data_IF_606406265426
#
_entry.id   IF_606406265426
#
_cell.length_a   1.000
_cell.length_b   1.000
_cell.length_c   1.000
_cell.angle_alpha   90.00
_cell.angle_beta   90.00
_cell.angle_gamma   90.00
#
_symmetry.space_group_name_H-M   'P 1'
#
loop_
_entity.id
_entity.type
_entity.pdbx_description
1 polymer ?
#
# COMPACT_ATOMS: atom_id res chain seq x y z
N UNK A 1 7.23 6.11 2.59
CA UNK A 1 6.65 6.79 1.34
C UNK A 1 4.99 6.12 1.56
N UNK A 2 4.89 6.70 0.15
CA UNK A 2 3.35 6.73 -0.01
C UNK A 2 3.03 6.76 -1.71
N UNK A 3 1.85 6.81 -1.81
CA UNK A 3 1.60 7.04 -3.65
C UNK A 3 0.93 8.16 -3.55
N UNK A 4 -0.06 8.75 -2.80
CA UNK A 4 -0.80 10.53 -2.52
C UNK A 4 0.53 11.07 -2.20
N UNK A 5 1.35 11.33 -2.50
CA UNK A 5 2.80 12.17 -2.67
C UNK A 5 3.16 12.72 -1.39
N UNK A 6 4.21 13.68 -1.20
CA UNK A 6 5.20 13.83 -0.13
C UNK A 6 4.19 15.09 0.82
N UNK A 7 3.23 15.68 -0.01
CA UNK A 7 2.53 16.34 1.12
C UNK A 7 1.14 15.82 1.34
N UNK A 8 1.00 14.39 1.34
CA UNK A 8 -0.50 14.26 1.61
C UNK A 8 -0.91 13.95 3.00
N UNK A 9 -1.87 14.40 3.48
CA UNK A 9 -2.42 13.83 5.07
C UNK A 9 -1.37 12.51 5.70
N UNK A 10 -1.77 11.63 4.57
CA UNK A 10 -1.93 10.16 5.10
C UNK A 10 -0.57 9.79 5.31
N UNK A 11 0.67 10.47 4.36
CA UNK A 11 1.89 10.53 4.98
C UNK A 11 2.28 11.30 6.26
N UNK A 12 1.65 12.39 6.25
CA UNK A 12 1.89 13.00 8.00
C UNK A 12 1.01 11.96 9.04
N UNK A 13 0.18 11.05 8.77
CA UNK A 13 -0.24 10.09 9.42
C UNK A 13 0.95 9.06 9.95
N UNK A 14 1.42 9.01 8.70
CA UNK A 14 2.51 7.45 8.86
C UNK A 14 4.16 7.95 9.72
N UNK A 15 4.24 9.30 9.07
CA UNK A 15 5.26 10.51 10.18
C UNK A 15 5.13 9.90 11.24
N UNK A 16 3.69 10.27 11.82
CA UNK A 16 3.27 10.17 13.63
C UNK A 16 4.08 9.21 14.12
N UNK A 17 3.02 8.39 13.25
CA UNK A 17 3.10 6.62 13.58
C UNK A 17 4.76 5.87 13.60
N UNK A 18 5.42 6.24 12.87
CA UNK A 18 7.26 6.40 12.93
C UNK A 18 7.81 6.75 14.06
N UNK A 19 7.56 8.33 14.16
CA UNK A 19 8.18 9.08 15.61
C UNK A 19 7.60 8.04 16.56
N UNK A 20 6.67 7.60 16.83
CA UNK A 20 6.04 6.40 18.10
C UNK A 20 7.37 4.93 18.28
N UNK A 21 7.74 5.04 16.69
CA UNK A 21 8.86 3.54 17.01
C UNK A 21 10.13 3.53 17.05
N UNK A 22 10.45 5.11 16.70
CA UNK A 22 11.96 5.17 16.75
C UNK A 22 12.16 7.10 16.89
N UNK A 23 13.10 7.37 16.93
CA UNK A 23 13.66 8.72 16.92
C UNK A 23 14.10 9.16 15.57
N UNK A 24 13.55 10.45 15.70
CA UNK A 24 13.38 11.49 14.18
C UNK A 24 14.54 11.36 13.37
N UNK A 25 15.64 11.43 14.33
CA UNK A 25 17.33 11.25 12.96
C UNK A 25 16.96 9.88 12.86
N UNK A 26 16.82 8.74 12.87
CA UNK A 26 16.08 7.45 12.23
C UNK A 26 15.32 7.27 11.15
N UNK A 27 14.45 8.25 10.82
CA UNK A 27 13.01 8.66 10.00
C UNK A 27 13.32 9.27 8.62
N UNK A 28 13.48 8.68 7.85
CA UNK A 28 13.72 9.02 6.18
C UNK A 28 12.40 8.88 5.64
N UNK A 29 11.97 10.15 4.68
CA UNK A 29 10.71 10.34 4.45
C UNK A 29 11.07 10.96 3.12
N UNK A 30 10.80 9.67 1.97
CA UNK A 30 11.20 9.57 0.70
C UNK A 30 9.93 9.48 -0.06
N UNK A 31 8.98 10.66 -0.73
CA UNK A 31 8.06 10.08 -1.35
C UNK A 31 7.63 10.95 -2.97
N UNK A 32 7.09 10.52 -3.97
CA UNK A 32 6.69 11.36 -4.67
C UNK A 32 6.33 12.61 -4.97
N UNK A 33 6.58 13.13 -5.72
CA UNK A 33 6.53 14.94 -5.56
C UNK A 33 5.23 14.75 -6.17
N UNK A 34 4.55 14.23 -6.56
CA UNK A 34 2.54 14.61 -6.66
C UNK A 34 2.18 13.38 -6.38
N UNK A 35 0.48 13.06 -6.34
CA UNK A 35 -0.46 11.85 -6.52
C UNK A 35 -0.02 10.67 -7.66
N UNK A 36 0.10 9.98 -7.34
CA UNK A 36 0.68 8.18 -8.19
C UNK A 36 0.17 7.40 -8.23
N UNK A 37 -1.45 7.84 -7.99
CA UNK A 37 -2.74 6.55 -7.70
C UNK A 37 -2.65 5.49 -8.77
N UNK A 38 -2.77 4.39 -8.87
CA UNK A 38 -3.32 3.14 -9.47
C UNK A 38 -1.85 2.95 -10.85
N UNK A 39 -0.92 3.08 -10.46
CA UNK A 39 0.56 2.80 -10.61
C UNK A 39 0.88 1.45 -10.60
N UNK A 40 0.56 0.69 -9.84
CA UNK A 40 1.10 -0.43 -9.43
C UNK A 40 2.55 -0.80 -9.15
N UNK A 41 3.49 -1.49 -8.88
CA UNK A 41 4.78 -1.40 -9.01
C UNK A 41 5.46 -0.85 -10.10
N UNK A 42 5.22 -0.16 -10.96
CA UNK A 42 5.99 0.86 -11.80
C UNK A 42 7.26 1.13 -11.18
N UNK A 43 8.15 1.47 -11.86
CA UNK A 43 9.48 1.68 -11.94
C UNK A 43 10.40 2.70 -13.15
N UNK A 44 10.84 3.66 -12.65
CA UNK A 44 11.19 4.74 -14.38
C UNK A 44 12.62 4.10 -14.81
N UNK A 45 12.39 2.83 -15.30
CA UNK A 45 13.40 1.99 -15.93
C UNK A 45 14.37 3.09 -17.29
N UNK A 46 13.41 4.26 -17.63
CA UNK A 46 14.13 4.34 -18.98
C UNK A 46 13.65 6.56 -18.82
N UNK A 47 13.82 6.44 -18.10
CA UNK A 47 13.44 8.17 -17.21
C UNK A 47 14.32 8.58 -16.21
N UNK A 48 15.21 9.56 -16.49
CA UNK A 48 15.78 9.62 -15.16
C UNK A 48 15.02 10.69 -14.36
N UNK A 49 14.81 9.86 -12.53
CA UNK A 49 14.21 10.56 -11.84
C UNK A 49 14.65 11.50 -10.97
N UNK A 50 13.98 12.84 -11.01
CA UNK A 50 14.60 14.12 -10.25
C UNK A 50 14.35 13.83 -8.65
N UNK A 51 15.44 13.86 -7.47
CA UNK A 51 15.30 14.56 -6.33
C UNK A 51 16.00 15.30 -5.62
N UNK A 52 14.57 15.90 -4.68
CA UNK A 52 14.86 17.09 -4.47
C UNK A 52 14.74 16.81 -2.81
N UNK A 53 16.15 17.52 -2.21
CA UNK A 53 15.57 17.47 -0.59
C UNK A 53 14.89 18.53 -0.16
N UNK A 54 14.20 18.19 0.86
CA UNK A 54 13.12 19.04 1.16
C UNK A 54 13.58 20.14 2.68
N UNK A 55 14.01 18.75 3.51
CA UNK A 55 14.59 19.24 4.86
C UNK A 55 15.51 17.67 5.01
N UNK A 56 15.90 17.84 6.45
CA UNK A 56 17.04 16.89 7.19
C UNK A 56 15.80 15.36 7.11
N UNK A 57 16.53 14.47 6.35
CA UNK A 57 15.83 13.56 6.11
C UNK A 57 14.40 13.38 5.20
N UNK A 58 14.06 14.43 4.79
CA UNK A 58 12.99 14.41 4.01
C UNK A 58 13.18 14.88 2.32
N UNK A 59 12.58 13.97 1.24
CA UNK A 59 12.75 14.20 -0.10
C UNK A 59 11.87 14.06 -0.60
N UNK A 60 12.13 14.26 -1.96
CA UNK A 60 10.36 14.17 -2.81
C UNK A 60 11.57 13.54 -4.36
N UNK A 61 10.90 13.06 -5.05
CA UNK A 61 11.01 11.93 -5.99
C UNK A 61 9.97 11.72 -7.64
N UNK A 62 10.41 12.86 -8.60
CA UNK A 62 9.83 12.55 -9.80
C UNK A 62 8.87 11.24 -10.27
N UNK A 63 9.19 10.36 -9.69
CA UNK A 63 9.11 8.96 -10.16
C UNK A 63 7.92 8.72 -9.42
N UNK A 64 7.98 7.31 -9.19
CA UNK A 64 7.02 6.13 -8.55
C UNK A 64 7.37 6.02 -6.98
N UNK A 65 6.16 5.14 -6.31
CA UNK A 65 6.25 4.89 -5.12
C UNK A 65 7.26 3.61 -4.68
N UNK A 66 7.96 2.95 -5.64
CA UNK A 66 8.85 1.97 -6.10
C UNK A 66 10.09 2.88 -5.98
N UNK A 67 10.10 3.43 -6.90
CA UNK A 67 11.37 4.51 -7.41
C UNK A 67 12.02 5.25 -5.96
N UNK A 68 10.84 5.98 -4.96
CA UNK A 68 11.36 6.45 -3.93
C UNK A 68 11.64 5.18 -3.02
N UNK A 69 11.49 3.81 -3.30
CA UNK A 69 12.27 3.22 -1.90
C UNK A 69 13.80 2.73 -2.37
N UNK A 70 13.85 2.32 -3.81
CA UNK A 70 15.10 2.43 -4.59
C UNK A 70 15.83 3.67 -4.27
N UNK A 71 15.68 4.52 -4.28
CA UNK A 71 16.12 6.16 -4.32
C UNK A 71 16.58 6.08 -2.78
N UNK A 72 15.61 5.85 -1.87
CA UNK A 72 16.45 6.26 -0.34
C UNK A 72 16.98 4.82 0.40
N UNK A 73 16.82 3.33 -0.35
CA UNK A 73 17.56 2.24 -0.33
C UNK A 73 19.39 2.39 -0.88
N UNK A 74 19.32 2.72 -1.97
CA UNK A 74 20.62 2.62 -2.85
C UNK A 74 21.44 4.17 -2.93
N UNK A 75 20.98 4.77 -2.34
CA UNK A 75 21.14 6.06 -2.80
C UNK A 75 21.22 7.07 -1.36
N UNK A 76 20.11 7.35 -0.89
CA UNK A 76 20.20 8.10 0.20
C UNK A 76 20.51 7.35 1.64
N UNK A 77 20.00 6.59 1.74
CA UNK A 77 20.81 5.78 3.00
C UNK A 77 21.81 4.66 2.68
N UNK A 78 22.27 4.79 1.59
CA UNK A 78 23.12 3.72 1.16
C UNK A 78 24.15 3.28 1.84
N UNK A 79 24.75 4.06 2.66
CA UNK A 79 25.80 3.46 4.29
C UNK A 79 25.16 3.26 5.03
N UNK A 80 23.48 3.45 5.43
CA UNK A 80 23.55 2.71 6.87
C UNK A 80 21.90 2.23 6.26
N UNK A 81 21.57 1.43 5.53
CA UNK A 81 20.07 0.56 4.99
C UNK A 81 19.29 0.96 6.19
N UNK A 82 17.83 1.32 5.73
CA UNK A 82 17.09 0.88 6.74
C UNK A 82 16.56 -0.61 6.73
N UNK A 83 16.08 -0.66 8.57
CA UNK A 83 15.71 -2.32 8.16
C UNK A 83 13.60 -2.07 8.57
N UNK A 84 13.54 -1.32 8.07
CA UNK A 84 12.02 -1.14 7.82
C UNK A 84 11.26 -0.47 7.08
N UNK A 85 10.89 -0.73 5.87
CA UNK A 85 10.18 0.53 4.74
C UNK A 85 8.47 0.55 5.13
N UNK A 86 8.03 1.77 5.38
CA UNK A 86 6.47 2.04 5.58
C UNK A 86 6.06 2.44 4.33
N UNK A 87 5.00 2.35 3.73
CA UNK A 87 4.11 2.52 2.43
C UNK A 87 2.44 3.22 3.30
N UNK A 88 2.55 4.38 2.87
CA UNK A 88 0.86 4.97 3.43
C UNK A 88 0.98 6.27 3.97
N UNK A 89 0.37 6.31 4.82
CA UNK A 89 -1.29 5.48 5.12
C UNK A 89 -1.96 6.30 3.86
N UNK A 90 -2.42 5.22 3.05
CA UNK A 90 -2.93 5.17 2.12
C UNK A 90 -4.40 5.65 1.99
N UNK A 91 -4.79 7.09 1.48
CA UNK A 91 -6.19 7.50 1.29
C UNK A 91 -7.43 6.55 0.46
N UNK A 92 -7.19 5.70 1.09
CA UNK A 92 -8.47 3.93 0.79
C UNK A 92 -8.08 3.17 1.00
N UNK A 93 -8.89 2.12 0.62
CA UNK A 93 -8.13 0.25 0.69
C UNK A 93 -7.45 -0.24 -0.32
N UNK A 94 -6.94 -1.26 0.11
CA UNK A 94 -5.58 -1.85 -0.80
C UNK A 94 -6.03 -3.32 -0.79
N UNK A 95 -7.14 -3.79 -0.85
CA UNK A 95 -7.88 -5.02 -0.55
C UNK A 95 -8.29 -5.29 -1.92
N UNK A 96 -8.70 -6.58 -1.88
CA UNK A 96 -9.14 -7.61 -3.00
C UNK A 96 -8.21 -6.82 -4.49
N UNK A 97 -8.90 -6.98 -5.24
CA UNK A 97 -8.05 -6.33 -6.93
C UNK A 97 -7.33 -5.21 -6.95
N UNK A 98 -7.51 -4.38 -5.59
CA UNK A 98 -6.99 -3.27 -5.40
C UNK A 98 -5.54 -3.49 -5.45
N UNK A 99 -4.85 -4.57 -4.59
CA UNK A 99 -3.51 -4.80 -4.36
C UNK A 99 -2.96 -4.80 -5.77
N UNK A 100 -3.14 -5.30 -6.95
CA UNK A 100 -2.53 -5.12 -8.21
C UNK A 100 -2.54 -3.83 -9.26
N UNK A 101 -3.27 -2.85 -8.18
CA UNK A 101 -3.28 -1.54 -9.25
C UNK A 101 -2.34 -0.53 -7.59
N UNK A 102 -2.38 -1.05 -6.82
CA UNK A 102 -1.64 0.02 -5.82
C UNK A 102 -0.11 0.48 -5.78
N UNK A 103 0.15 1.94 -5.59
CA UNK A 103 1.57 2.11 -5.80
C UNK A 103 2.04 2.22 -3.64
N UNK A 104 0.93 1.99 -3.07
CA UNK A 104 1.64 2.01 -1.64
C UNK A 104 1.80 0.52 -1.68
N UNK A 105 1.08 -0.83 -2.53
CA UNK A 105 1.70 -1.69 -2.38
C UNK A 105 2.65 -2.07 -2.62
N UNK A 106 2.87 -1.57 -4.09
CA UNK A 106 4.18 -1.65 -5.29
C UNK A 106 5.15 -0.76 -4.28
N UNK A 107 5.58 -0.41 -3.69
CA UNK A 107 6.40 0.37 -2.67
C UNK A 107 7.12 -0.31 -1.33
N UNK A 108 5.88 -1.22 -0.79
CA UNK A 108 6.73 -1.89 0.13
C UNK A 108 7.01 -3.73 -0.28
N UNK A 109 6.11 -4.09 -1.29
CA UNK A 109 6.52 -5.14 -2.69
C UNK A 109 8.14 -4.73 -2.55
N UNK A 110 8.33 -3.37 -3.28
CA UNK A 110 9.48 -3.10 -3.29
C UNK A 110 10.73 -3.30 -2.36
N UNK A 111 10.37 -3.02 -1.72
CA UNK A 111 11.22 -2.96 -0.10
C UNK A 111 11.77 -4.05 0.43
N UNK A 112 10.30 -5.16 0.06
CA UNK A 112 10.60 -6.45 0.45
C UNK A 112 11.78 -7.36 -0.90
N UNK A 113 11.40 -7.02 -2.10
CA UNK A 113 12.40 -7.17 -2.88
C UNK A 113 13.67 -6.69 -3.11
N UNK A 114 14.08 -5.64 -2.08
CA UNK A 114 15.41 -5.22 -1.92
C UNK A 114 16.11 -5.92 -0.10
N UNK A 115 14.99 -6.71 0.12
CA UNK A 115 15.04 -7.57 1.48
C UNK A 115 14.80 -6.98 2.41
N UNK A 116 14.20 -5.79 2.99
CA UNK A 116 13.86 -4.85 3.88
C UNK A 116 12.20 -5.22 3.84
N UNK A 117 11.91 -5.64 5.53
CA UNK A 117 10.66 -5.64 6.02
C UNK A 117 9.68 -4.27 5.85
N UNK A 118 8.66 -4.58 5.25
CA UNK A 118 8.26 -3.97 4.72
C UNK A 118 6.84 -3.83 4.85
N UNK A 119 5.81 -2.83 4.86
CA UNK A 119 4.77 -2.62 5.43
C UNK A 119 3.94 -1.68 4.56
N UNK A 120 2.49 -2.32 3.81
CA UNK A 120 1.62 -1.06 3.62
C UNK A 120 0.29 -1.03 4.42
N UNK A 121 0.38 0.39 4.46
CA UNK A 121 -0.64 1.08 5.41
C UNK A 121 -1.56 1.57 4.52
N UNK A 122 -3.20 1.47 4.61
CA UNK A 122 -3.90 1.56 4.18
C UNK A 122 -4.88 2.15 5.04
N UNK A 123 -6.00 3.08 5.39
CA UNK A 123 -7.19 3.58 5.33
C UNK A 123 -8.50 3.28 4.39
N UNK A 124 -9.05 2.52 4.60
CA UNK A 124 -10.02 2.26 3.82
C UNK A 124 -11.61 3.41 4.45
N UNK A 125 -12.01 3.81 2.95
CA UNK A 125 -12.92 4.93 3.59
C UNK A 125 -14.42 4.40 2.88
N UNK A 126 -15.51 5.11 3.29
CA UNK A 126 -17.22 4.49 3.26
C UNK A 126 -17.74 5.07 3.94
N UNK A 127 -18.74 5.24 4.03
CA UNK A 127 -19.88 6.30 4.53
C UNK A 127 -20.12 6.21 5.81
N UNK A 128 -18.96 5.83 6.74
CA UNK A 128 -19.31 5.85 7.98
C UNK A 128 -17.88 6.77 8.14
N UNK A 129 -16.59 6.44 7.57
CA UNK A 129 -15.50 7.53 7.50
C UNK A 129 -15.74 8.89 7.29
N UNK A 130 -17.22 9.40 6.43
CA UNK A 130 -17.36 10.80 6.29
C UNK A 130 -18.15 11.45 7.36
N UNK A 131 -18.89 10.69 8.62
CA UNK A 131 -18.93 10.94 9.74
C UNK A 131 -18.14 11.46 10.85
N UNK A 132 -16.40 10.72 10.45
CA UNK A 132 -15.71 11.11 11.40
C UNK A 132 -14.93 12.29 11.36
N UNK A 133 -14.50 12.71 12.88
CA UNK A 133 -13.55 13.68 12.63
C UNK A 133 -12.27 14.12 11.47
N UNK A 134 -11.61 12.78 11.55
CA UNK A 134 -10.89 12.49 10.53
C UNK A 134 -10.70 11.25 10.43
N UNK A 135 -10.66 11.08 9.12
CA UNK A 135 -11.05 9.57 8.26
C UNK A 135 -9.43 8.81 8.53
N UNK A 136 -8.43 8.92 9.01
CA UNK A 136 -7.53 8.44 9.53
C UNK A 136 -8.04 8.06 10.92
N UNK A 137 -8.01 8.07 12.00
CA UNK A 137 -8.38 7.92 12.91
C UNK A 137 -8.18 6.41 13.34
N UNK A 138 -8.42 5.32 12.70
CA UNK A 138 -8.60 4.15 12.80
C UNK A 138 -7.22 3.83 12.65
N UNK A 139 -6.49 4.28 11.84
CA UNK A 139 -4.45 3.92 11.32
C UNK A 139 -4.00 4.90 12.65
N UNK A 140 -4.49 6.19 13.26
CA UNK A 140 -3.82 6.73 14.06
C UNK A 140 -3.59 5.95 14.78
N UNK A 141 -4.71 5.84 15.83
CA UNK A 141 -5.22 5.41 17.10
C UNK A 141 -4.44 3.41 17.46
N UNK A 142 -4.01 2.60 16.12
CA UNK A 142 -3.68 1.34 15.81
C UNK A 142 -2.97 0.74 14.87
N UNK A 143 -1.95 2.05 14.28
CA UNK A 143 -1.29 1.60 13.41
C UNK A 143 0.39 1.02 14.08
N UNK A 144 0.29 1.85 14.91
CA UNK A 144 1.81 1.56 16.21
C UNK A 144 1.55 -0.06 16.73
N UNK A 145 0.69 -0.10 16.99
CA UNK A 145 0.60 -1.45 17.35
C UNK A 145 0.48 -3.12 16.53
N UNK A 146 -0.14 -2.63 15.22
CA UNK A 146 -0.03 -3.41 14.40
C UNK A 146 1.09 -3.72 13.75
N UNK A 147 1.92 -2.69 13.81
CA UNK A 147 3.55 -2.65 13.06
C UNK A 147 3.98 -3.39 14.30
N UNK A 148 3.93 -3.79 15.49
CA UNK A 148 4.58 -3.81 16.90
C UNK A 148 4.23 -5.36 16.56
N UNK A 149 3.41 -5.91 16.30
CA UNK A 149 2.42 -7.63 16.46
C UNK A 149 3.17 -8.15 14.77
N UNK A 150 3.42 -7.11 13.62
CA UNK A 150 4.03 -7.92 12.22
C UNK A 150 5.89 -7.92 12.83
N UNK A 151 6.06 -6.95 13.50
CA UNK A 151 7.59 -7.25 13.58
C UNK A 151 8.13 -8.10 14.86
N UNK A 152 7.23 -8.19 15.50
CA UNK A 152 7.42 -9.62 16.41
C UNK A 152 6.86 -10.86 16.18
N UNK A 153 6.23 -10.74 14.76
CA UNK A 153 6.23 -11.97 14.28
C UNK A 153 6.68 -12.56 12.73
N UNK A 154 7.47 -11.39 12.15
CA UNK A 154 8.54 -11.24 11.04
C UNK A 154 9.56 -12.11 11.16
N UNK A 155 8.87 -13.40 10.65
CA UNK A 155 10.28 -14.55 10.17
C UNK A 155 10.75 -14.55 8.61
N UNK A 156 12.13 -13.93 8.36
CA UNK A 156 12.71 -14.52 7.05
C UNK A 156 12.83 -15.36 7.42
N UNK A 157 12.13 -16.55 6.15
CA UNK A 157 12.53 -18.06 5.15
C UNK A 157 13.53 -17.52 4.06
N UNK A 158 14.90 -18.34 4.49
CA UNK A 158 15.71 -18.51 3.55
C UNK A 158 14.92 -18.96 2.05
N UNK A 159 15.91 -18.39 0.74
CA UNK A 159 15.24 -19.48 -0.12
C UNK A 159 13.91 -19.41 -0.65
N UNK A 160 13.30 -18.06 -0.98
CA UNK A 160 11.84 -17.23 -1.53
C UNK A 160 12.17 -16.06 -1.48
N UNK A 161 10.93 -15.17 -2.05
CA UNK A 161 10.59 -13.60 -1.92
C UNK A 161 10.30 -13.43 -0.03
N UNK A 162 10.94 -12.78 -0.13
CA UNK A 162 10.61 -12.10 1.08
C UNK A 162 8.63 -11.35 1.29
N UNK A 163 8.37 -12.39 2.81
CA UNK A 163 7.31 -11.35 2.65
C UNK A 163 6.89 -10.19 3.40
N UNK A 164 6.05 -9.33 2.23
CA UNK A 164 5.59 -7.85 3.19
C UNK A 164 4.00 -8.30 3.38
N UNK A 165 3.88 -7.10 4.51
CA UNK A 165 2.30 -6.82 4.82
C UNK A 165 1.49 -6.08 4.33
N UNK A 166 0.26 -6.59 4.22
CA UNK A 166 -0.82 -5.46 3.81
C UNK A 166 -1.82 -5.29 4.87
N UNK A 167 -1.92 -4.20 5.18
CA UNK A 167 -2.69 -4.01 6.39
C UNK A 167 -3.78 -2.69 5.86
N UNK A 168 -5.00 -2.74 6.25
CA UNK A 168 -6.03 -2.20 5.91
C UNK A 168 -6.85 -1.73 7.03
N UNK A 169 -6.85 -0.22 7.48
CA UNK A 169 -7.77 -0.31 8.24
C UNK A 169 -9.27 -0.04 8.19
N UNK A 170 -10.32 -0.40 8.34
CA UNK A 170 -11.48 -0.19 8.52
C UNK A 170 -12.06 0.90 8.67
N UNK A 171 -13.26 1.20 7.77
CA UNK A 171 -14.06 2.80 7.49
C UNK A 171 -14.89 3.03 8.93
N UNK A 172 -14.29 2.36 9.90
CA UNK A 172 -15.44 2.66 11.37
C UNK A 172 -14.23 3.14 12.50
N UNK A 173 -14.45 3.95 13.81
CA UNK A 173 -13.67 4.14 14.57
C UNK A 173 -13.51 2.98 15.94
N UNK A 174 -14.76 1.90 15.15
CA UNK A 174 -14.98 0.52 16.56
C UNK A 174 -13.83 -0.40 15.87
N UNK A 175 -12.63 -0.62 16.52
CA UNK A 175 -11.61 -1.51 15.86
C UNK A 175 -12.72 -2.90 17.05
N UNK A 176 -12.77 -3.86 15.75
CA UNK A 176 -12.83 -5.11 16.99
C UNK A 176 -11.54 -5.86 17.29
N UNK A 177 -10.90 -5.81 16.56
CA UNK A 177 -9.38 -5.87 16.36
C UNK A 177 -8.40 -6.13 15.21
N UNK A 178 -7.78 -7.27 15.13
CA UNK A 178 -7.08 -7.39 14.29
C UNK A 178 -7.35 -9.14 13.41
N UNK A 179 -7.39 -9.01 12.18
CA UNK A 179 -7.67 -10.55 11.64
C UNK A 179 -7.03 -10.45 10.48
N UNK A 180 -5.99 -11.36 10.77
CA UNK A 180 -5.41 -12.09 9.45
C UNK A 180 -6.42 -12.96 9.00
N UNK A 181 -6.04 -12.75 7.33
CA UNK A 181 -7.40 -13.16 6.75
C UNK A 181 -6.31 -13.12 4.79
N UNK A 182 -6.82 -13.62 4.32
CA UNK A 182 -6.06 -14.04 2.51
C UNK A 182 -6.51 -12.23 2.04
N UNK A 183 -6.16 -12.38 0.56
CA UNK A 183 -6.19 -11.44 -0.47
C UNK A 183 -7.94 -12.22 -0.32
N UNK A 184 -8.63 -10.95 -0.55
CA UNK A 184 -9.94 -11.25 -0.93
C UNK A 184 -10.42 -10.80 -2.82
N UNK A 185 -11.37 -11.31 -2.67
CA UNK A 185 -12.20 -11.41 -4.56
C UNK A 185 -13.59 -10.77 -4.36
N UNK A 186 -13.68 -9.54 -4.75
CA UNK A 186 -14.98 -8.89 -5.00
C UNK A 186 -15.53 -9.14 -6.37
N UNK A 187 -16.67 -9.90 -6.59
CA UNK A 187 -17.25 -10.18 -7.45
C UNK A 187 -17.98 -8.86 -8.97
N UNK A 188 -17.76 -8.67 -9.49
CA UNK A 188 -18.15 -7.60 -10.34
C UNK A 188 -17.80 -6.14 -9.99
N UNK A 189 -16.46 -5.88 -9.71
CA UNK A 189 -15.70 -4.64 -9.59
C UNK A 189 -14.78 -4.19 -10.73
N UNK A 190 -14.95 -5.09 -11.55
CA UNK A 190 -13.66 -4.67 -12.94
C UNK A 190 -14.08 -2.75 -13.16
N UNK A 191 -12.99 -2.59 -13.48
CA UNK A 191 -12.47 -0.77 -13.93
C UNK A 191 -13.50 -0.80 -14.97
N UNK A 192 -14.67 0.10 -15.39
CA UNK A 192 -14.66 0.57 -16.47
C UNK A 192 -14.91 1.62 -16.71
N UNK A 193 -14.96 2.12 -18.34
CA UNK A 193 -14.83 3.86 -18.88
C UNK A 193 -16.28 4.70 -19.21
N UNK A 194 -16.36 5.55 -18.40
CA UNK A 194 -17.07 6.74 -18.61
C UNK A 194 -17.07 7.43 -19.91
N UNK A 195 -17.18 7.55 -21.21
CA UNK A 195 -17.28 8.55 -21.98
C UNK A 195 -17.40 10.04 -21.65
N UNK A 196 -16.42 11.28 -22.17
CA UNK A 196 -16.95 12.65 -22.04
C UNK A 196 -16.61 12.82 -23.84
N UNK A 197 -17.40 13.69 -24.30
CA UNK A 197 -17.07 14.62 -25.24
C UNK A 197 -17.44 16.25 -24.83
N UNK A 198 -16.44 16.80 -25.40
CA UNK A 198 -16.13 18.22 -25.37
C UNK A 198 -17.05 18.55 -26.87
N UNK A 199 -17.21 20.41 -26.47
CA UNK A 199 -18.25 21.07 -27.74
C UNK A 199 -17.09 20.58 -28.74
N UNK A 200 -15.91 20.72 -29.07
CA UNK A 200 -14.73 20.51 -30.07
C UNK A 200 -14.78 19.30 -30.77
N UNK A 201 -16.07 18.15 -30.23
CA UNK A 201 -15.90 16.64 -30.31
C UNK A 201 -15.30 15.68 -29.87
N UNK A 202 -14.09 16.61 -29.15
CA UNK A 202 -12.60 15.28 -28.43
C UNK A 202 -13.63 14.71 -27.49
N UNK A 203 -13.10 13.38 -27.51
CA UNK A 203 -13.62 12.11 -27.20
C UNK A 203 -12.64 11.78 -25.73
N UNK A 204 -12.90 11.83 -24.55
CA UNK A 204 -12.14 11.40 -23.14
C UNK A 204 -12.63 10.39 -22.52
N UNK A 205 -12.34 9.17 -21.90
CA UNK A 205 -12.28 8.32 -21.49
C UNK A 205 -11.82 8.22 -19.92
N UNK A 206 -13.13 8.38 -19.29
CA UNK A 206 -12.94 8.33 -17.26
C UNK A 206 -13.03 6.70 -17.22
N UNK A 207 -12.11 6.51 -16.28
CA UNK A 207 -11.93 5.22 -16.11
C UNK A 207 -12.94 5.15 -14.37
N UNK A 208 -13.63 4.37 -14.25
CA UNK A 208 -14.89 3.80 -13.19
C UNK A 208 -13.98 2.77 -12.58
N UNK A 209 -14.43 3.04 -11.39
CA UNK A 209 -13.77 1.50 -10.45
C UNK A 209 -15.68 1.08 -9.85
N UNK A 210 -14.99 0.40 -9.67
CA UNK A 210 -16.29 -0.40 -9.13
C UNK A 210 -17.29 -0.71 -7.77
N UNK A 211 -18.22 -0.97 -7.18
CA UNK A 211 -18.28 -0.83 -5.72
C UNK A 211 -17.36 -1.35 -5.10
N UNK A 212 -16.76 -0.59 -4.06
CA UNK A 212 -15.34 -1.19 -3.06
C UNK A 212 -16.61 -1.89 -1.74
N UNK A 213 -17.66 -1.27 -1.77
CA UNK A 213 -18.78 -1.66 -0.39
C UNK A 213 -19.40 -2.91 -0.57
N UNK A 214 -19.58 -3.53 -1.22
CA UNK A 214 -19.99 -5.16 -1.46
C UNK A 214 -19.80 -5.96 -0.87
N UNK A 215 -20.86 -6.64 -0.24
CA UNK A 215 -20.40 -7.70 0.50
C UNK A 215 -19.43 -8.61 -0.22
N UNK A 216 -18.80 -9.30 0.55
CA UNK A 216 -17.90 -10.81 -0.11
C UNK A 216 -18.05 -12.05 1.17
N UNK A 217 -17.58 -12.92 0.25
CA UNK A 217 -17.24 -14.39 1.41
C UNK A 217 -16.75 -13.42 2.48
N UNK A 218 -17.10 -14.33 3.43
CA UNK A 218 -16.15 -14.55 4.43
C UNK A 218 -14.47 -15.13 4.75
N UNK A 219 -13.87 -14.83 5.23
CA UNK A 219 -12.60 -15.11 5.79
C UNK A 219 -11.80 -14.22 4.59
N UNK A 220 -11.27 -13.02 4.36
CA UNK A 220 -11.10 -12.20 3.32
C UNK A 220 -10.97 -10.99 4.30
N UNK A 221 -9.97 -9.71 3.63
CA UNK A 221 -9.36 -8.35 3.66
C UNK A 221 -10.74 -7.78 3.71
N UNK A 222 -11.21 -7.61 2.63
CA UNK A 222 -12.33 -7.18 2.40
C UNK A 222 -13.66 -7.07 3.31
N UNK A 223 -13.87 -8.49 3.60
CA UNK A 223 -15.05 -8.95 4.50
C UNK A 223 -14.53 -8.34 6.14
N UNK A 224 -13.02 -8.43 6.35
CA UNK A 224 -12.89 -8.08 7.88
C UNK A 224 -12.78 -6.72 7.75
N UNK A 225 -12.34 -5.63 6.83
CA UNK A 225 -12.93 -4.60 7.27
C UNK A 225 -14.13 -3.94 6.97
N UNK A 226 -15.07 -4.14 6.22
CA UNK A 226 -16.26 -4.26 6.21
C UNK A 226 -17.17 -4.49 7.48
N UNK A 227 -16.62 -5.73 8.13
CA UNK A 227 -16.76 -6.21 9.66
C UNK A 227 -16.11 -5.53 11.04
N UNK A 228 -15.89 -4.12 10.44
CA UNK A 228 -14.90 -3.47 11.45
C UNK A 228 -13.98 -4.23 12.08
N UNK A 229 -12.96 -5.19 11.61
CA UNK A 229 -12.05 -5.70 12.20
C UNK A 229 -10.42 -4.40 11.09
N UNK A 230 -9.56 -4.54 11.67
CA UNK A 230 -8.07 -4.37 10.51
C UNK A 230 -8.08 -5.35 9.94
N UNK A 231 -7.41 -5.66 8.62
CA UNK A 231 -6.81 -7.03 7.75
C UNK A 231 -5.24 -6.48 7.93
N UNK A 232 -5.10 -7.87 7.88
CA UNK A 232 -3.51 -7.91 8.19
C UNK A 232 -3.44 -8.97 6.86
N UNK A 233 -2.50 -8.82 5.90
CA UNK A 233 -2.42 -9.92 4.65
C UNK A 233 -1.19 -10.24 4.55
N UNK A 234 -0.55 -11.50 4.59
CA UNK A 234 1.17 -11.20 4.47
C UNK A 234 0.93 -11.61 2.91
N UNK A 235 2.02 -11.46 2.31
CA UNK A 235 1.96 -11.41 0.92
C UNK A 235 3.36 -11.53 0.17
N UNK A 236 3.30 -11.95 -0.70
CA UNK A 236 4.59 -12.29 -1.51
C UNK A 236 4.75 -11.80 -2.71
N UNK A 237 5.90 -11.46 -3.30
CA UNK A 237 5.82 -10.96 -5.05
C UNK A 237 5.91 -12.42 -5.84
N UNK A 238 5.30 -13.79 -5.68
CA UNK A 238 4.87 -14.78 -6.43
C UNK A 238 3.63 -14.65 -6.79
N UNK A 239 3.33 -14.69 -7.98
CA UNK A 239 1.97 -14.70 -8.66
C UNK A 239 1.49 -16.26 -9.30
N UNK A 240 2.54 -17.00 -9.06
CA UNK A 240 2.04 -18.42 -9.50
C UNK A 240 1.37 -19.06 -9.19
N UNK A 241 0.14 -19.66 -10.30
CA UNK A 241 -1.24 -20.50 -10.03
C UNK A 241 -0.77 -22.02 -9.75
N UNK A 242 -0.18 -21.97 -8.50
CA UNK A 242 0.55 -23.53 -8.16
C UNK A 242 -0.15 -24.60 -8.70
N UNK A 243 -1.09 -24.65 -8.44
CA UNK A 243 -2.49 -25.36 -8.22
C UNK A 243 -2.64 -25.65 -9.75
N UNK A 244 -2.24 -24.98 -10.58
CA UNK A 244 -2.89 -25.12 -11.68
C UNK A 244 -1.56 -25.59 -12.51
N UNK A 245 -0.64 -25.51 -12.33
CA UNK A 245 0.31 -26.13 -12.77
C UNK A 245 0.83 -27.52 -13.14
N UNK A 246 -0.37 -28.43 -12.54
CA UNK A 246 0.23 -30.17 -13.01
C UNK A 246 -1.20 -29.64 -13.78
N UNK A 247 -1.74 -29.09 -14.26
CA UNK A 247 -2.81 -28.99 -15.87
C UNK A 247 -1.99 -29.44 -16.97
N UNK A 248 -0.86 -28.82 -16.70
CA UNK A 248 -0.09 -28.82 -17.94
C UNK A 248 1.45 -29.88 -18.00
N UNK A 249 1.60 -30.71 -17.09
CA UNK A 249 2.51 -31.59 -16.87
C UNK A 249 2.24 -33.27 -17.54
N UNK A 250 0.86 -33.64 -17.37
CA UNK A 250 0.17 -34.63 -17.73
C UNK A 250 0.46 -34.98 -19.74
N UNK A 251 0.94 -34.13 -20.08
CA UNK A 251 1.67 -34.02 -21.71
C UNK A 251 3.19 -34.74 -21.98
N UNK A 252 3.78 -35.10 -21.51
CA UNK A 252 5.28 -35.10 -21.63
C UNK A 252 6.01 -36.19 -21.30
#
# INVERSE_FOLDING_TARGET
TNDDGINAPGLKVLETIARSLTDEKNIFIIAPTSERSGVAHCVSYNEPMRLDKISKNRYSVSGYPADCVIAGIHHVMKKDPPSLVLSGVNRGNNSAENVLYSGTIGAALEGALQGVTSIALSQYLGPESEKMSNPFNPAIHNGLSVIHKILDNDKHTEGGYRVFYNVNFPPTEIIKGVAVVPQGLRPNTSFGVSPFKTHSGKEFLFIKGGNQHIKVSQNSDVAANLSGYISLTPMRADLTAIDRMADFEENQ
#
